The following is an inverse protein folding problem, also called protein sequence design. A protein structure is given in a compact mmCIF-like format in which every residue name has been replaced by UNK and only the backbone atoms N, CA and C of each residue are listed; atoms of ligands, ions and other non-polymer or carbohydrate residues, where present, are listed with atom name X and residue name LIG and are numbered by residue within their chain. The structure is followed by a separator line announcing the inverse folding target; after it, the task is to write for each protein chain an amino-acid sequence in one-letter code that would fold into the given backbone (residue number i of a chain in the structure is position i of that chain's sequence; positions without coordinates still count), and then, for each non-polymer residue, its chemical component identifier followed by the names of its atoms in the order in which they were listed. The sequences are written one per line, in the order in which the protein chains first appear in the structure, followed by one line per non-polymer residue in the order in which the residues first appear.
data_IF_222179826333
#
_entry.id   IF_222179826333
#
_cell.length_a   1.000
_cell.length_b   1.000
_cell.length_c   1.000
_cell.angle_alpha   90.00
_cell.angle_beta   90.00
_cell.angle_gamma   90.00
#
_symmetry.space_group_name_H-M   'P 1'
#
loop_
_entity.id
_entity.type
_entity.pdbx_description
1 polymer ?
#
# COMPACT_ATOMS: atom_id res chain seq x y z
N UNK A 1 17.80 9.85 -4.27
CA UNK A 1 18.05 8.85 -3.18
C UNK A 1 18.92 7.47 -4.04
N UNK A 2 19.75 6.88 -4.11
CA UNK A 2 20.27 5.47 -4.07
C UNK A 2 19.34 4.61 -3.25
N UNK A 3 19.01 3.47 -3.36
CA UNK A 3 18.61 2.08 -3.14
C UNK A 3 19.80 1.00 -3.67
N UNK A 4 20.77 0.78 -3.19
CA UNK A 4 21.21 -0.85 -3.55
C UNK A 4 20.46 -1.98 -2.99
N UNK A 5 20.13 -2.98 -4.04
CA UNK A 5 19.18 -3.55 -3.78
C UNK A 5 20.30 -5.17 -3.59
N UNK A 6 20.50 -6.07 -2.57
CA UNK A 6 21.41 -7.10 -2.84
C UNK A 6 20.43 -8.35 -4.00
N UNK A 7 21.63 -9.25 -4.04
CA UNK A 7 21.21 -10.42 -5.07
C UNK A 7 20.12 -11.21 -4.36
N UNK A 8 19.22 -11.94 -4.82
CA UNK A 8 18.27 -12.56 -3.87
C UNK A 8 16.91 -12.15 -3.31
N UNK A 9 16.89 -10.92 -3.68
CA UNK A 9 15.61 -10.03 -2.78
C UNK A 9 14.49 -10.47 -3.59
N UNK A 10 13.54 -10.71 -2.28
CA UNK A 10 12.38 -10.42 -3.00
C UNK A 10 11.44 -9.93 -3.40
N UNK A 11 10.60 -9.69 -3.45
CA UNK A 11 9.49 -8.76 -4.42
C UNK A 11 9.74 -7.57 -2.97
N UNK A 12 10.06 -6.35 -3.53
CA UNK A 12 9.94 -5.25 -3.27
C UNK A 12 9.25 -4.26 -4.02
N UNK A 13 8.67 -2.85 -3.36
CA UNK A 13 8.21 -1.94 -3.96
C UNK A 13 8.76 -0.07 -3.85
N UNK A 14 8.91 0.32 -4.19
CA UNK A 14 8.45 2.02 -3.86
C UNK A 14 7.61 2.60 -4.19
N UNK A 15 6.86 3.25 -3.50
CA UNK A 15 5.72 3.71 -3.47
C UNK A 15 5.45 5.30 -3.02
N UNK A 16 4.73 5.95 -3.80
CA UNK A 16 5.24 7.59 -3.54
C UNK A 16 4.79 7.76 -2.42
N UNK A 17 4.42 8.94 -1.50
CA UNK A 17 3.92 9.75 -0.34
C UNK A 17 2.00 9.38 -0.60
N UNK A 18 0.96 9.10 -1.70
CA UNK A 18 0.38 8.28 -1.87
C UNK A 18 -0.54 7.25 -2.04
N UNK A 19 1.19 6.29 -1.97
CA UNK A 19 0.76 4.92 -2.10
C UNK A 19 0.66 4.83 -3.64
N UNK A 20 1.03 5.28 -4.40
CA UNK A 20 1.22 5.65 -6.24
C UNK A 20 2.19 4.62 -6.32
N UNK A 21 2.15 3.55 -7.39
CA UNK A 21 3.20 2.79 -7.77
C UNK A 21 4.32 3.91 -8.59
N UNK A 22 5.85 3.59 -8.07
CA UNK A 22 6.65 4.22 -8.62
C UNK A 22 7.89 3.20 -9.49
N UNK A 23 7.88 1.94 -8.60
CA UNK A 23 8.84 1.14 -9.24
C UNK A 23 8.97 -0.23 -8.27
N UNK A 24 8.77 -1.34 -8.93
CA UNK A 24 9.40 -2.78 -7.89
C UNK A 24 10.87 -2.65 -8.60
N UNK A 25 11.54 -3.46 -6.87
CA UNK A 25 12.67 -4.06 -7.01
C UNK A 25 12.62 -5.62 -6.38
N UNK A 26 13.66 -6.09 -6.82
CA UNK A 26 14.32 -7.45 -6.65
C UNK A 26 13.56 -8.56 -7.97
N UNK A 27 12.91 -9.63 -7.15
CA UNK A 27 12.15 -10.37 -8.03
C UNK A 27 10.99 -9.90 -9.26
N UNK A 28 10.12 -8.90 -8.54
CA UNK A 28 9.68 -8.11 -9.66
C UNK A 28 9.88 -7.38 -10.81
N UNK A 29 11.08 -6.52 -9.76
CA UNK A 29 11.87 -5.73 -10.42
C UNK A 29 12.74 -5.70 -11.53
N UNK A 30 13.10 -4.46 -12.50
CA UNK A 30 14.05 -4.66 -13.74
C UNK A 30 15.44 -5.48 -12.94
N UNK A 31 15.75 -5.84 -12.10
CA UNK A 31 16.74 -6.25 -11.74
C UNK A 31 16.38 -8.08 -11.52
N UNK A 32 15.57 -8.15 -11.41
CA UNK A 32 14.75 -9.75 -11.57
C UNK A 32 15.59 -10.69 -10.58
N UNK A 33 15.69 -9.55 -9.09
CA UNK A 33 16.01 -10.56 -7.85
C UNK A 33 17.89 -10.48 -8.15
N UNK A 34 18.11 -10.24 -9.28
CA UNK A 34 20.15 -10.15 -9.32
C UNK A 34 20.44 -8.93 -8.25
N UNK A 35 19.78 -8.42 -7.72
CA UNK A 35 20.26 -7.15 -7.01
C UNK A 35 20.61 -6.00 -8.18
N UNK A 36 20.66 -4.88 -7.95
CA UNK A 36 21.23 -3.38 -8.42
C UNK A 36 20.93 -2.45 -7.51
N UNK A 37 21.54 -1.24 -8.38
CA UNK A 37 21.26 0.16 -7.79
C UNK A 37 19.83 0.72 -8.63
N UNK A 38 19.27 1.13 -7.81
CA UNK A 38 17.91 2.09 -7.58
C UNK A 38 18.42 3.34 -7.75
N UNK A 39 18.17 4.43 -8.46
CA UNK A 39 18.08 5.71 -8.52
C UNK A 39 16.83 6.49 -8.41
N UNK A 40 16.19 6.59 -7.37
CA UNK A 40 14.69 7.46 -6.78
C UNK A 40 15.33 8.70 -7.10
N UNK A 41 14.66 9.91 -8.49
CA UNK A 41 14.80 11.37 -8.56
C UNK A 41 13.70 11.94 -7.90
N UNK A 42 14.11 12.95 -7.39
CA UNK A 42 12.98 13.78 -6.89
C UNK A 42 12.28 14.53 -7.42
N UNK A 43 10.53 14.59 -7.46
CA UNK A 43 10.28 16.17 -8.52
C UNK A 43 10.86 17.12 -8.68
N UNK A 44 10.64 17.38 -10.57
CA UNK A 44 11.76 18.47 -11.01
C UNK A 44 12.88 18.27 -10.85
N UNK A 45 13.63 16.84 -10.84
CA UNK A 45 14.83 16.83 -11.17
C UNK A 45 15.18 16.85 -12.80
N UNK A 46 16.19 18.28 -12.97
CA UNK A 46 16.44 18.04 -14.76
C UNK A 46 17.53 17.54 -14.73
N UNK A 47 18.58 17.27 -13.73
CA UNK A 47 20.36 17.09 -13.59
C UNK A 47 20.61 15.37 -14.54
N UNK A 48 21.50 15.17 -14.75
CA UNK A 48 22.11 14.51 -15.75
C UNK A 48 22.16 12.36 -14.71
N UNK A 49 21.41 11.58 -14.97
CA UNK A 49 21.51 10.49 -14.71
C UNK A 49 22.81 9.42 -14.98
N UNK A 50 23.46 9.21 -13.96
CA UNK A 50 24.71 8.59 -14.22
C UNK A 50 24.61 6.81 -14.70
N UNK A 51 24.97 6.18 -15.40
CA UNK A 51 24.62 5.02 -15.92
C UNK A 51 24.94 4.00 -14.52
N UNK A 52 24.65 3.00 -14.98
CA UNK A 52 24.81 1.75 -14.04
C UNK A 52 23.28 1.95 -12.66
N UNK A 53 22.32 2.80 -13.15
CA UNK A 53 21.25 2.70 -12.54
C UNK A 53 20.10 2.61 -13.18
N UNK A 54 19.21 1.99 -12.12
CA UNK A 54 17.28 1.64 -12.58
C UNK A 54 17.02 3.48 -11.93
N UNK A 55 16.73 4.02 -13.11
CA UNK A 55 16.15 5.51 -12.54
C UNK A 55 14.69 5.38 -12.89
N UNK A 56 14.48 6.02 -11.68
CA UNK A 56 13.13 6.56 -11.96
C UNK A 56 12.90 8.23 -11.34
N UNK A 57 11.88 8.96 -11.45
CA UNK A 57 11.42 9.85 -11.05
C UNK A 57 10.28 9.47 -10.30
N UNK A 58 10.03 9.96 -8.89
CA UNK A 58 8.89 10.00 -7.85
C UNK A 58 8.60 11.05 -8.11
N UNK A 59 7.11 11.62 -8.02
CA UNK A 59 5.93 12.33 -8.41
C UNK A 59 6.33 13.38 -6.75
N UNK A 60 6.73 12.48 -5.79
CA UNK A 60 6.63 13.27 -4.62
C UNK A 60 8.48 12.96 -3.77
N UNK A 61 8.26 13.86 -3.15
CA UNK A 61 9.84 14.17 -2.03
C UNK A 61 9.58 12.60 -1.32
N UNK A 62 8.92 12.14 -0.31
CA UNK A 62 8.26 11.11 0.39
C UNK A 62 8.10 9.77 -0.21
N UNK A 63 8.87 8.90 -0.27
CA UNK A 63 8.63 7.54 -0.83
C UNK A 63 8.32 6.47 0.39
N UNK A 64 7.83 5.59 0.31
CA UNK A 64 7.73 4.02 0.99
C UNK A 64 8.23 3.54 0.71
N UNK A 65 9.50 2.62 1.17
CA UNK A 65 9.69 1.36 0.34
C UNK A 65 10.08 0.05 1.30
N UNK A 66 8.87 -1.35 1.27
CA UNK A 66 8.60 -1.82 1.38
C UNK A 66 9.54 -2.96 1.02
N UNK A 67 10.20 -3.76 1.27
CA UNK A 67 11.32 -4.67 1.16
C UNK A 67 10.70 -6.47 1.53
N UNK A 68 11.03 -6.89 0.60
CA UNK A 68 10.69 -8.35 1.08
C UNK A 68 11.54 -9.31 0.65
N UNK A 69 12.00 -10.45 1.52
CA UNK A 69 12.70 -11.81 1.36
C UNK A 69 12.29 -12.94 1.22
N UNK A 70 12.95 -13.61 0.30
CA UNK A 70 12.14 -15.72 0.81
C UNK A 70 12.87 -16.25 1.91
N UNK A 71 12.15 -16.92 2.60
CA UNK A 71 12.65 -17.98 3.84
C UNK A 71 13.70 -19.03 2.68
N UNK A 72 14.44 -19.40 3.59
CA UNK A 72 15.41 -20.24 3.71
C UNK A 72 15.20 -21.64 4.61
N UNK A 73 14.43 -22.66 4.21
CA UNK A 73 14.06 -23.85 4.74
C UNK A 73 13.25 -23.32 6.15
N UNK A 74 12.51 -22.33 5.35
CA UNK A 74 11.39 -22.00 6.82
C UNK A 74 12.06 -20.96 7.70
N UNK A 75 13.19 -20.60 7.32
CA UNK A 75 13.64 -19.20 8.58
C UNK A 75 14.16 -18.12 8.00
N UNK A 76 14.26 -17.34 8.71
CA UNK A 76 14.37 -15.90 8.41
C UNK A 76 16.03 -15.26 8.54
N UNK A 77 16.85 -16.23 9.35
CA UNK A 77 18.74 -16.17 8.92
C UNK A 77 19.32 -15.40 7.71
N UNK A 78 19.08 -16.10 6.77
CA UNK A 78 19.60 -16.20 5.70
C UNK A 78 19.04 -14.42 4.99
N UNK A 79 17.60 -14.30 5.21
CA UNK A 79 16.73 -13.09 4.71
C UNK A 79 17.44 -11.88 5.38
N UNK A 80 17.88 -11.79 6.85
CA UNK A 80 18.22 -11.00 7.73
C UNK A 80 19.76 -10.60 7.13
N UNK A 81 20.54 -11.39 7.03
CA UNK A 81 22.03 -11.23 6.97
C UNK A 81 21.69 -10.77 5.44
N UNK A 82 20.73 -11.12 4.46
CA UNK A 82 21.19 -10.05 3.01
C UNK A 82 20.99 -9.12 3.15
N UNK A 83 19.50 -8.58 3.99
CA UNK A 83 19.52 -7.21 3.59
C UNK A 83 20.51 -6.32 4.85
N UNK A 84 20.31 -6.71 6.57
CA UNK A 84 22.17 -6.47 6.66
C UNK A 84 22.83 -5.82 6.37
N UNK A 85 23.35 -7.02 5.70
CA UNK A 85 24.45 -7.09 4.43
C UNK A 85 24.87 -6.20 3.54
N UNK A 86 23.36 -6.06 2.53
CA UNK A 86 23.86 -5.73 1.67
C UNK A 86 22.53 -4.44 1.16
N UNK A 87 21.94 -4.23 2.19
CA UNK A 87 20.77 -2.85 1.70
C UNK A 87 21.21 -2.04 1.89
N UNK A 88 21.85 -0.77 1.09
CA UNK A 88 22.48 0.59 1.21
C UNK A 88 21.23 1.99 0.84
N UNK A 89 20.95 2.66 1.85
CA UNK A 89 20.40 3.59 1.32
C UNK A 89 20.95 5.13 1.74
N UNK A 90 21.44 5.78 -0.10
CA UNK A 90 21.94 7.32 0.34
C UNK A 90 21.88 8.09 -0.68
N UNK A 91 22.29 9.31 -0.54
CA UNK A 91 21.79 10.41 -1.44
C UNK A 91 23.03 10.32 -2.87
N UNK A 92 22.88 10.24 -3.88
CA UNK A 92 23.74 9.91 -5.16
C UNK A 92 25.05 10.23 -4.86
N UNK A 93 25.01 11.78 -4.66
CA UNK A 93 26.50 12.52 -4.03
C UNK A 93 27.58 11.71 -3.23
N UNK A 94 26.65 10.41 -2.12
CA UNK A 94 27.73 10.00 -1.45
C UNK A 94 28.30 8.44 -2.00
N UNK A 95 28.20 8.03 -3.39
CA UNK A 95 28.13 7.12 -4.04
C UNK A 95 29.69 6.11 -3.91
N UNK A 96 30.84 7.10 -3.68
CA UNK A 96 31.83 6.77 -3.42
C UNK A 96 32.71 5.79 -1.56
N UNK A 97 31.69 6.72 -0.89
CA UNK A 97 31.41 6.50 0.71
C UNK A 97 30.21 6.65 0.77
N UNK A 98 29.68 5.56 0.88
CA UNK A 98 27.94 5.23 1.36
C UNK A 98 28.40 5.08 2.68
N UNK A 99 27.50 6.00 3.66
CA UNK A 99 27.51 6.15 5.13
C UNK A 99 26.65 4.71 5.51
N UNK A 100 27.17 4.10 6.15
CA UNK A 100 26.27 3.02 7.53
C UNK A 100 25.11 2.83 7.59
N UNK A 101 24.45 1.65 7.28
CA UNK A 101 22.90 1.66 7.49
C UNK A 101 22.95 1.26 9.12
N UNK A 102 21.88 2.01 9.39
CA UNK A 102 21.21 1.74 10.81
C UNK A 102 20.20 0.87 10.62
N UNK A 103 19.95 -0.29 11.08
CA UNK A 103 18.75 -0.86 10.93
C UNK A 103 18.13 -1.23 12.58
N UNK A 104 16.63 -1.01 12.71
CA UNK A 104 16.07 -0.78 13.60
C UNK A 104 15.51 -2.33 14.10
N UNK A 105 15.43 -3.19 15.05
CA UNK A 105 14.40 -4.25 14.83
C UNK A 105 13.13 -4.09 15.55
N UNK A 106 11.95 -4.03 14.55
CA UNK A 106 10.92 -3.66 14.96
C UNK A 106 9.90 -4.94 15.31
N UNK A 107 10.66 -5.92 15.54
CA UNK A 107 9.84 -7.38 16.17
C UNK A 107 9.60 -6.86 17.69
N UNK A 108 7.95 -7.63 17.39
CA UNK A 108 7.64 -7.09 18.98
C UNK A 108 7.31 -6.00 19.52
N UNK A 109 7.69 -4.62 18.46
CA UNK A 109 6.78 -3.01 18.56
C UNK A 109 5.74 -3.03 18.05
N UNK A 110 5.35 -2.24 18.87
CA UNK A 110 4.03 -1.72 18.60
C UNK A 110 3.56 -0.57 17.71
N UNK A 111 3.32 -0.76 16.25
CA UNK A 111 3.02 0.39 15.12
C UNK A 111 1.68 0.80 15.27
N UNK A 112 1.18 2.13 15.04
CA UNK A 112 -0.10 2.40 14.52
C UNK A 112 -0.42 2.10 13.47
N UNK A 113 -0.69 1.32 12.01
CA UNK A 113 -0.87 1.33 11.10
C UNK A 113 -1.95 1.81 10.26
N UNK A 114 -2.93 2.38 10.84
CA UNK A 114 -3.93 2.94 10.54
C UNK A 114 -3.85 4.17 10.55
N UNK A 115 -4.50 5.11 9.58
CA UNK A 115 -4.76 6.66 9.41
C UNK A 115 -5.73 7.01 10.37
N UNK A 116 -5.57 8.28 11.47
CA UNK A 116 -6.53 9.19 12.24
C UNK A 116 -7.48 9.07 11.43
N UNK A 117 -9.17 8.57 12.27
CA UNK A 117 -10.27 8.56 11.92
C UNK A 117 -11.01 9.91 12.76
N UNK A 118 -9.71 10.59 12.96
CA UNK A 118 -10.89 11.95 13.72
C UNK A 118 -10.21 13.22 13.35
N UNK A 119 -10.34 14.21 13.26
CA UNK A 119 -9.66 16.10 13.37
C UNK A 119 -8.31 15.59 12.91
N UNK A 120 -7.81 14.79 13.64
CA UNK A 120 -6.27 14.80 12.71
C UNK A 120 -5.93 14.37 11.67
N UNK A 121 -6.70 13.54 11.28
CA UNK A 121 -6.39 13.12 9.89
C UNK A 121 -6.28 14.16 9.09
N UNK A 122 -6.99 15.49 9.26
CA UNK A 122 -6.79 16.50 8.00
C UNK A 122 -5.52 17.37 8.98
N UNK A 123 -5.11 17.64 9.91
CA UNK A 123 -3.68 17.83 10.35
C UNK A 123 -2.77 17.08 9.83
N UNK A 124 -2.76 16.00 9.72
CA UNK A 124 -1.86 15.24 8.86
C UNK A 124 -1.71 15.45 7.28
N UNK A 125 -2.71 15.42 6.75
CA UNK A 125 -2.94 15.62 5.75
C UNK A 125 -2.30 17.38 4.73
N UNK A 126 -2.59 18.13 5.61
CA UNK A 126 -2.19 19.27 5.94
C UNK A 126 -0.57 19.10 5.63
N UNK A 127 0.00 18.29 6.88
CA UNK A 127 1.78 18.50 6.65
C UNK A 127 1.98 17.57 5.41
N UNK A 128 1.57 16.53 4.43
CA UNK A 128 1.57 16.30 3.60
C UNK A 128 0.73 17.15 2.40
N UNK A 129 0.51 17.98 2.12
CA UNK A 129 0.26 19.13 1.32
C UNK A 129 1.37 20.10 1.34
N UNK A 130 1.88 20.74 2.54
CA UNK A 130 2.87 21.27 2.88
C UNK A 130 4.50 20.91 2.11
N UNK A 131 4.43 19.53 2.72
CA UNK A 131 5.52 19.21 1.87
C UNK A 131 5.69 18.76 0.30
N UNK A 132 4.76 18.05 0.12
CA UNK A 132 4.97 17.31 -1.21
C UNK A 132 4.79 18.44 -2.45
N UNK A 133 5.08 18.47 -3.63
CA UNK A 133 4.90 19.33 -5.04
C UNK A 133 3.61 19.14 -5.28
N UNK A 134 3.63 20.55 -5.51
CA UNK A 134 1.64 20.99 -6.01
C UNK A 134 1.38 19.82 -7.52
N UNK A 135 2.34 19.76 -7.95
CA UNK A 135 2.06 18.94 -9.17
C UNK A 135 1.59 17.33 -8.80
N UNK A 136 2.44 16.83 -7.39
CA UNK A 136 1.87 15.67 -7.19
C UNK A 136 0.25 15.55 -6.89
N UNK A 137 -0.37 16.35 -6.34
CA UNK A 137 -2.23 16.58 -6.55
C UNK A 137 -2.95 16.56 -7.90
N UNK A 138 -3.67 15.64 -8.53
CA UNK A 138 -4.48 16.23 -9.33
C UNK A 138 -5.20 17.24 -9.63
N UNK A 139 -5.56 18.74 -10.09
CA UNK A 139 -6.04 20.33 -10.25
C UNK A 139 -7.53 19.46 -9.23
N UNK A 140 -8.37 18.89 -9.66
CA UNK A 140 -9.61 18.21 -8.96
C UNK A 140 -9.40 18.44 -7.57
N UNK A 141 -8.62 17.33 -7.33
CA UNK A 141 -7.87 17.25 -5.73
C UNK A 141 -7.56 18.32 -5.45
N UNK A 142 -6.86 19.36 -5.76
CA UNK A 142 -6.33 20.50 -5.22
C UNK A 142 -7.52 21.19 -5.14
N UNK A 143 -8.54 21.21 -5.68
CA UNK A 143 -9.98 22.10 -5.85
C UNK A 143 -10.43 22.21 -4.68
N UNK A 144 -10.44 20.61 -4.36
CA UNK A 144 -11.41 20.15 -3.55
C UNK A 144 -10.82 20.05 -2.08
N UNK A 145 -9.55 20.53 -2.35
CA UNK A 145 -8.75 20.45 -0.57
C UNK A 145 -8.88 22.04 -0.35
N UNK A 146 -8.72 22.93 -1.35
CA UNK A 146 -8.82 24.23 -1.66
C UNK A 146 -9.92 24.67 -0.98
N UNK A 147 -11.01 24.17 -0.83
CA UNK A 147 -12.60 24.52 -0.74
C UNK A 147 -12.64 24.50 0.67
N UNK A 148 -11.89 23.57 1.07
CA UNK A 148 -11.73 23.63 3.48
C UNK A 148 -10.68 24.35 3.48
N UNK A 149 -10.17 25.08 2.33
CA UNK A 149 -8.95 25.94 3.34
C UNK A 149 -7.46 25.32 3.48
N UNK A 150 -7.63 23.70 2.72
CA UNK A 150 -6.07 23.62 2.75
C UNK A 150 -4.94 23.85 1.33
N UNK A 151 -4.41 24.75 1.21
CA UNK A 151 -3.40 25.16 -0.04
C UNK A 151 -1.97 25.41 0.64
N UNK A 152 -1.19 24.55 -0.53
CA UNK A 152 0.52 24.76 0.10
C UNK A 152 0.81 26.01 -0.20
N UNK A 153 1.60 26.05 0.87
CA UNK A 153 2.17 27.19 1.67
C UNK A 153 1.22 28.27 2.22
N UNK A 154 0.05 28.05 2.55
CA UNK A 154 -1.01 28.34 3.60
C UNK A 154 -0.97 27.62 4.90
N UNK A 155 -0.95 28.63 5.93
CA UNK A 155 -1.35 27.72 6.86
C UNK A 155 -2.74 27.26 6.72
N UNK A 156 -3.25 25.96 7.11
CA UNK A 156 -4.51 25.22 7.83
C UNK A 156 -4.78 25.88 9.24
N UNK A 157 -6.18 26.59 9.16
CA UNK A 157 -6.72 27.20 10.17
C UNK A 157 -7.78 27.84 10.50
N UNK A 158 -9.03 26.75 10.25
CA UNK A 158 -10.07 26.28 10.27
C UNK A 158 -10.95 27.25 11.29
N UNK A 159 -11.90 28.19 11.07
CA UNK A 159 -13.01 28.39 12.37
C UNK A 159 -13.24 27.19 12.93
N UNK A 160 -14.09 27.23 14.04
CA UNK A 160 -14.88 26.64 15.10
C UNK A 160 -15.76 25.36 13.90
N UNK A 161 -16.53 26.71 13.32
CA UNK A 161 -17.71 25.90 12.67
C UNK A 161 -17.44 25.08 11.85
N UNK A 162 -16.27 25.38 10.73
CA UNK A 162 -15.53 24.13 9.10
C UNK A 162 -14.87 22.96 10.09
N UNK A 163 -13.89 23.36 11.42
CA UNK A 163 -13.52 22.60 12.17
C UNK A 163 -14.45 21.49 12.77
N UNK A 164 -15.88 21.37 13.32
CA UNK A 164 -17.05 20.63 13.72
C UNK A 164 -17.33 19.98 12.30
N UNK A 165 -17.95 20.76 11.30
CA UNK A 165 -18.06 20.26 10.53
C UNK A 165 -17.06 19.00 9.50
N UNK A 166 -15.44 19.21 9.42
CA UNK A 166 -14.57 18.25 9.17
C UNK A 166 -14.22 17.30 10.25
N UNK A 167 -14.45 17.40 11.40
CA UNK A 167 -14.93 16.16 12.42
C UNK A 167 -16.10 15.40 12.21
N UNK A 168 -17.16 15.98 11.72
CA UNK A 168 -18.28 14.72 11.11
C UNK A 168 -18.03 14.69 9.95
N UNK A 169 -17.70 15.09 8.85
CA UNK A 169 -17.05 14.30 7.39
C UNK A 169 -16.55 13.41 8.17
N UNK A 170 -14.91 13.47 8.65
CA UNK A 170 -14.23 12.35 9.12
C UNK A 170 -14.87 10.95 9.36
N UNK A 171 -15.61 11.34 9.99
CA UNK A 171 -16.48 10.10 11.12
C UNK A 171 -17.30 9.41 9.66
N UNK A 172 -17.99 10.23 8.88
CA UNK A 172 -18.95 9.53 8.01
C UNK A 172 -18.01 9.10 6.81
N UNK A 173 -16.80 9.65 6.52
CA UNK A 173 -16.22 8.94 5.22
C UNK A 173 -15.12 7.80 6.07
N UNK A 174 -14.60 7.79 6.66
CA UNK A 174 -14.43 6.23 7.64
C UNK A 174 -15.39 5.26 7.54
N UNK A 175 -16.64 5.49 8.05
CA UNK A 175 -17.56 4.87 7.76
C UNK A 175 -17.85 4.25 6.37
N UNK A 176 -17.91 5.22 5.54
CA UNK A 176 -18.50 5.07 4.30
C UNK A 176 -17.43 3.92 3.49
N UNK A 177 -15.98 4.40 4.10
CA UNK A 177 -14.78 3.32 3.25
C UNK A 177 -14.88 1.93 3.92
N UNK A 178 -15.14 1.49 5.21
CA UNK A 178 -15.55 0.49 5.85
C UNK A 178 -16.64 -0.05 5.83
N UNK A 179 -17.76 0.62 4.78
CA UNK A 179 -19.16 -0.02 3.90
C UNK A 179 -18.24 -1.09 3.08
N UNK A 180 -17.65 0.43 1.95
CA UNK A 180 -17.09 -0.35 1.24
C UNK A 180 -16.16 -1.04 0.43
N UNK A 181 -15.43 -1.32 2.09
CA UNK A 181 -14.61 -2.72 1.89
C UNK A 181 -15.26 -3.77 2.70
N UNK A 182 -15.99 -3.93 3.22
CA UNK A 182 -16.85 -4.99 3.32
C UNK A 182 -18.12 -5.52 3.09
N UNK A 183 -18.65 -4.65 2.62
CA UNK A 183 -19.91 -4.59 1.47
C UNK A 183 -19.52 -3.97 0.25
N UNK A 184 -19.03 -4.46 -0.90
CA UNK A 184 -18.52 -3.93 -2.07
C UNK A 184 -19.92 -3.96 -2.65
N UNK A 185 -19.92 -2.81 -3.33
CA UNK A 185 -21.11 -3.02 -4.23
C UNK A 185 -21.18 -3.28 -6.26
N UNK A 186 -19.75 -3.48 -6.13
CA UNK A 186 -19.72 -4.36 -7.69
C UNK A 186 -19.97 -6.13 -7.67
N UNK A 187 -20.40 -6.36 -8.43
CA UNK A 187 -20.84 -7.69 -8.36
C UNK A 187 -19.45 -8.49 -8.94
N UNK A 188 -18.69 -7.44 -10.14
CA UNK A 188 -17.32 -7.93 -10.72
C UNK A 188 -16.43 -8.58 -9.74
N UNK A 189 -16.61 -8.13 -8.29
CA UNK A 189 -15.65 -7.98 -7.04
C UNK A 189 -15.46 -9.22 -6.75
N UNK A 190 -16.95 -10.05 -6.65
CA UNK A 190 -17.14 -11.05 -5.65
C UNK A 190 -16.26 -12.57 -6.76
N UNK A 191 -15.42 -13.54 -6.26
CA UNK A 191 -15.11 -14.63 -6.77
C UNK A 191 -16.06 -15.55 -7.12
N UNK A 192 -17.18 -15.85 -6.22
CA UNK A 192 -18.53 -17.05 -7.20
C UNK A 192 -19.78 -16.29 -6.65
N UNK A 193 -20.65 -16.98 -7.59
CA UNK A 193 -21.93 -16.11 -8.01
C UNK A 193 -22.64 -16.17 -6.61
N UNK A 194 -22.87 -17.34 -6.07
CA UNK A 194 -23.58 -17.29 -4.55
C UNK A 194 -22.70 -17.33 -3.60
N UNK A 195 -21.57 -16.49 -3.21
CA UNK A 195 -21.27 -16.32 -2.21
C UNK A 195 -20.37 -15.09 -1.85
N UNK A 196 -19.86 -14.78 -1.06
CA UNK A 196 -19.97 -13.32 0.03
C UNK A 196 -18.47 -13.26 -0.02
N UNK A 197 -17.13 -14.09 -0.85
CA UNK A 197 -15.63 -14.49 -1.05
C UNK A 197 -15.54 -13.38 -2.29
N UNK A 198 -14.78 -12.19 -1.83
CA UNK A 198 -14.37 -11.42 -3.14
C UNK A 198 -12.64 -10.80 -2.86
N UNK A 199 -12.40 -10.48 -4.13
CA UNK A 199 -11.48 -9.98 -4.22
C UNK A 199 -10.91 -8.28 -3.71
N UNK A 200 -9.60 -8.28 -2.96
CA UNK A 200 -9.36 -7.01 -2.66
C UNK A 200 -8.74 -6.19 -4.10
N UNK A 201 -8.76 -6.50 -5.08
CA UNK A 201 -7.80 -6.06 -6.78
C UNK A 201 -9.01 -5.74 -7.82
N UNK A 202 -10.37 -5.63 -7.11
CA UNK A 202 -11.66 -4.93 -8.38
C UNK A 202 -10.57 -4.46 -9.27
N UNK A 203 -11.08 -4.53 -10.69
CA UNK A 203 -10.19 -4.11 -12.15
C UNK A 203 -8.96 -4.18 -12.31
N UNK A 204 -8.34 -5.11 -11.46
CA UNK A 204 -6.49 -5.77 -11.40
C UNK A 204 -6.12 -4.60 -12.33
N UNK A 205 -6.17 -3.14 -12.03
CA UNK A 205 -5.19 -2.07 -12.44
C UNK A 205 -4.94 -1.41 -11.22
N UNK A 206 -3.38 -1.39 -11.14
CA UNK A 206 -2.72 -0.83 -9.88
C UNK A 206 -3.13 0.92 -9.88
N UNK A 207 -3.64 1.70 -10.70
CA UNK A 207 -3.96 3.17 -10.83
C UNK A 207 -5.49 3.33 -10.34
N UNK A 208 -6.12 2.23 -10.30
CA UNK A 208 -7.80 1.89 -9.76
C UNK A 208 -8.24 2.86 -11.19
N UNK A 209 -8.26 2.34 -12.49
CA UNK A 209 -8.34 2.89 -13.30
C UNK A 209 -9.80 1.55 -14.16
N UNK A 210 -10.78 2.00 -14.74
CA UNK A 210 -11.86 1.29 -15.33
C UNK A 210 -11.29 0.75 -16.60
N UNK A 211 -11.94 0.15 -17.23
CA UNK A 211 -11.38 -0.18 -18.73
C UNK A 211 -10.01 -0.62 -18.96
N UNK A 212 -9.99 -1.27 -18.06
CA UNK A 212 -7.97 -1.88 -18.61
C UNK A 212 -7.27 -0.01 -18.63
N UNK A 213 -7.28 0.49 -17.77
CA UNK A 213 -6.43 2.28 -17.42
C UNK A 213 -7.21 3.09 -18.56
N UNK A 214 -8.14 2.69 -18.85
CA UNK A 214 -8.71 4.12 -20.16
C UNK A 214 -10.07 4.41 -19.59
N UNK A 215 -10.51 4.01 -18.58
CA UNK A 215 -11.45 4.40 -18.30
C UNK A 215 -11.76 5.73 -16.73
N UNK A 216 -12.43 6.20 -15.94
CA UNK A 216 -12.14 7.05 -15.32
C UNK A 216 -11.65 5.89 -13.51
N UNK A 217 -11.47 6.97 -12.93
CA UNK A 217 -11.10 6.29 -11.38
C UNK A 217 -12.45 5.76 -11.13
N UNK A 218 -11.52 4.37 -10.52
CA UNK A 218 -12.38 3.12 -9.61
C UNK A 218 -12.51 4.02 -8.44
N UNK A 219 -13.25 4.57 -8.05
CA UNK A 219 -12.98 5.17 -6.60
C UNK A 219 -13.34 3.99 -5.56
N UNK A 220 -14.67 2.96 -5.15
CA UNK A 220 -14.74 1.73 -4.86
C UNK A 220 -13.74 0.98 -4.28
N UNK A 221 -13.12 0.32 -5.78
CA UNK A 221 -11.81 -0.15 -5.75
C UNK A 221 -10.97 0.11 -4.65
N UNK A 222 -10.56 1.57 -5.20
CA UNK A 222 -9.27 2.07 -4.67
C UNK A 222 -9.56 2.41 -2.85
N UNK A 223 -10.68 2.78 -2.80
CA UNK A 223 -11.22 3.13 -1.08
C UNK A 223 -11.28 1.83 -0.28
N UNK A 224 -11.91 0.49 -1.30
CA UNK A 224 -11.96 -0.87 -0.73
C UNK A 224 -10.41 -0.98 -0.37
N UNK A 225 -9.34 -1.14 -1.11
CA UNK A 225 -7.89 -1.48 -1.42
C UNK A 225 -7.37 -0.66 -0.31
N UNK A 226 -7.12 0.39 -0.15
CA UNK A 226 -6.58 1.34 0.99
C UNK A 226 -7.31 1.60 2.21
N UNK A 227 -8.52 1.07 2.43
CA UNK A 227 -9.07 0.53 3.93
C UNK A 227 -8.56 -0.70 4.59
N UNK A 228 -8.43 -1.54 3.58
CA UNK A 228 -7.72 -2.95 4.47
C UNK A 228 -5.92 -2.88 4.26
N UNK A 229 -5.42 -2.16 2.92
CA UNK A 229 -4.09 -2.26 2.63
C UNK A 229 -3.25 -0.78 2.48
N UNK A 230 -2.00 -0.83 2.38
CA UNK A 230 -1.46 -0.04 1.92
C UNK A 230 -0.27 0.40 0.82
N UNK A 231 0.20 -0.73 0.25
CA UNK A 231 1.36 -0.94 -0.43
C UNK A 231 0.50 -1.12 -1.61
N UNK A 232 0.70 -0.86 -3.34
CA UNK A 232 -0.05 -0.86 -4.44
C UNK A 232 1.09 -1.05 -5.39
N UNK A 233 1.65 -1.99 -6.44
CA UNK A 233 2.28 -2.48 -7.14
C UNK A 233 1.23 -3.27 -8.83
N UNK A 234 1.55 -3.06 -9.80
CA UNK A 234 1.59 -4.07 -10.79
C UNK A 234 1.81 -5.06 -10.97
N UNK A 235 2.88 -5.77 -9.96
CA UNK A 235 2.90 -7.16 -9.66
C UNK A 235 1.89 -8.02 -8.82
N UNK A 236 1.08 -7.01 -7.83
CA UNK A 236 -0.01 -6.89 -7.07
C UNK A 236 -1.35 -7.50 -7.41
N UNK A 237 -1.57 -6.44 -8.17
CA UNK A 237 -2.85 -6.54 -8.79
C UNK A 237 -3.35 -7.58 -9.94
N UNK A 238 -2.18 -8.32 -10.47
CA UNK A 238 -1.97 -8.83 -11.61
C UNK A 238 -2.06 -10.60 -10.96
N UNK A 239 -3.20 -11.25 -11.46
CA UNK A 239 -3.12 -12.73 -11.61
C UNK A 239 -1.94 -13.30 -11.98
N UNK A 240 -1.29 -13.66 -11.48
CA UNK A 240 0.39 -14.57 -12.72
C UNK A 240 -0.16 -15.94 -11.63
N UNK A 241 -0.83 -17.08 -12.86
CA UNK A 241 -0.75 -18.16 -12.31
C UNK A 241 0.71 -19.29 -12.31
N UNK A 242 0.55 -19.46 -10.71
CA UNK A 242 2.01 -19.52 -10.81
C UNK A 242 3.29 -19.41 -10.09
N UNK A 243 2.40 -17.88 -9.91
CA UNK A 243 3.48 -17.27 -8.87
C UNK A 243 2.54 -15.94 -8.27
N UNK A 244 3.34 -15.83 -6.96
CA UNK A 244 2.69 -14.23 -6.08
C UNK A 244 1.45 -15.27 -5.40
N UNK A 245 0.90 -14.29 -4.20
CA UNK A 245 0.06 -14.64 -3.63
C UNK A 245 -1.80 -14.12 -4.45
N UNK A 246 -2.65 -15.20 -4.16
CA UNK A 246 -3.84 -14.71 -4.48
C UNK A 246 -4.69 -14.71 -3.02
N UNK A 247 -6.12 -13.78 -3.03
CA UNK A 247 -6.32 -13.35 -2.18
C UNK A 247 -8.40 -13.64 -1.80
N UNK A 248 -8.68 -14.28 -1.18
CA UNK A 248 -10.13 -14.34 -1.18
C UNK A 248 -10.74 -13.50 0.57
N UNK A 249 -11.19 -12.53 0.28
CA UNK A 249 -12.06 -11.53 1.43
C UNK A 249 -13.60 -12.40 1.65
N UNK A 250 -13.47 -12.16 3.01
CA UNK A 250 -15.12 -12.58 3.19
C UNK A 250 -15.29 -11.43 4.51
N UNK A 251 -16.33 -11.03 4.68
CA UNK A 251 -16.90 -10.24 5.95
C UNK A 251 -18.02 -10.78 6.65
N UNK A 252 -18.96 -11.88 5.87
CA UNK A 252 -20.33 -12.41 6.04
C UNK A 252 -20.47 -14.17 5.97
N UNK A 253 -21.24 -14.37 7.13
CA UNK A 253 -21.69 -16.26 7.01
C UNK A 253 -22.72 -16.19 5.26
N UNK A 254 -22.60 -17.41 5.05
CA UNK A 254 -23.47 -18.42 4.62
C UNK A 254 -25.07 -17.67 4.37
N UNK A 255 -25.86 -16.97 5.67
CA UNK A 255 -26.75 -16.69 5.60
C UNK A 255 -26.85 -15.56 5.12
N UNK A 256 -25.83 -14.55 4.80
CA UNK A 256 -25.38 -12.93 4.57
C UNK A 256 -25.31 -12.08 5.46
N UNK A 257 -25.10 -12.94 6.93
CA UNK A 257 -25.10 -11.72 8.23
C UNK A 257 -23.71 -11.77 8.20
N UNK A 258 -23.32 -9.96 9.07
CA UNK A 258 -21.49 -10.10 9.33
C UNK A 258 -20.65 -10.75 10.63
N UNK A 259 -19.69 -11.75 10.01
CA UNK A 259 -19.36 -12.17 10.88
C UNK A 259 -19.01 -11.30 12.12
N UNK A 260 -19.71 -12.04 13.67
CA UNK A 260 -19.55 -11.40 14.67
C UNK A 260 -18.58 -12.30 15.89
N UNK A 261 -17.94 -11.89 16.31
CA UNK A 261 -16.73 -12.45 17.42
C UNK A 261 -17.12 -13.06 18.43
N UNK A 262 -18.41 -12.62 19.06
CA UNK A 262 -19.34 -13.42 19.88
C UNK A 262 -19.76 -15.53 19.20
N UNK A 263 -19.63 -15.28 18.03
CA UNK A 263 -20.29 -16.77 17.28
C UNK A 263 -19.04 -17.50 16.90
N UNK A 264 -19.64 -18.51 17.33
CA UNK A 264 -18.52 -19.43 16.25
C UNK A 264 -19.15 -19.87 14.99
N UNK A 265 -18.27 -20.33 14.07
CA UNK A 265 -18.28 -20.00 12.82
C UNK A 265 -17.27 -21.10 12.40
N UNK A 266 -17.90 -22.56 11.46
CA UNK A 266 -17.16 -23.45 10.62
C UNK A 266 -16.77 -22.81 9.04
N UNK A 267 -15.82 -23.25 8.64
CA UNK A 267 -15.23 -22.92 7.34
C UNK A 267 -14.74 -24.89 6.83
N UNK A 268 -15.55 -24.26 5.96
CA UNK A 268 -15.83 -25.70 4.79
C UNK A 268 -14.14 -25.13 3.60
N UNK A 269 -13.19 -25.84 3.67
CA UNK A 269 -12.07 -25.77 2.65
C UNK A 269 -12.07 -27.03 1.81
N UNK A 270 -12.26 -27.16 0.75
CA UNK A 270 -11.94 -28.05 -0.44
C UNK A 270 -10.49 -28.83 0.37
N UNK A 271 -10.27 -29.92 -0.03
CA UNK A 271 -8.78 -30.82 -0.02
C UNK A 271 -8.23 -30.37 -0.92
N UNK A 272 -8.48 -29.99 -1.97
CA UNK A 272 -7.73 -29.90 -3.48
C UNK A 272 -7.09 -28.41 -3.40
N UNK A 273 -6.89 -27.47 -2.19
CA UNK A 273 -7.02 -26.15 -2.62
C UNK A 273 -5.39 -25.80 -3.46
N UNK A 274 -6.24 -25.30 -4.95
CA UNK A 274 -4.89 -25.20 -5.63
C UNK A 274 -3.40 -24.06 -5.73
N UNK A 275 -2.98 -24.44 -4.64
CA UNK A 275 -2.05 -24.13 -3.83
C UNK A 275 -0.63 -24.93 -4.29
N UNK A 276 0.32 -23.94 -4.73
CA UNK A 276 1.61 -24.34 -4.77
C UNK A 276 2.08 -24.75 -4.07
N UNK A 277 2.70 -23.40 -2.87
CA UNK A 277 3.53 -23.76 -1.77
C UNK A 277 2.54 -24.05 -0.42
N UNK A 278 1.70 -22.96 -0.28
CA UNK A 278 0.64 -22.87 1.07
C UNK A 278 -0.08 -22.53 0.90
N UNK A 279 -1.22 -22.52 1.86
CA UNK A 279 -2.08 -21.49 2.30
C UNK A 279 -2.71 -21.37 3.73
N UNK A 280 -3.22 -20.15 4.03
CA UNK A 280 -3.90 -19.82 5.39
C UNK A 280 -4.71 -19.54 5.56
N UNK A 281 -5.46 -19.15 6.20
CA UNK A 281 -6.75 -18.72 6.43
C UNK A 281 -6.24 -17.10 7.88
N UNK A 282 -6.79 -16.24 7.76
CA UNK A 282 -6.27 -15.26 9.08
C UNK A 282 -7.77 -14.16 9.19
N UNK A 283 -7.83 -14.74 10.51
CA UNK A 283 -8.88 -13.63 10.94
C UNK A 283 -8.08 -11.94 11.31
N UNK A 284 -9.38 -10.78 11.15
CA UNK A 284 -8.56 -9.57 11.16
C UNK A 284 -9.68 -9.11 11.88
N UNK A 285 -9.59 -8.00 12.76
CA UNK A 285 -10.16 -7.35 13.49
C UNK A 285 -10.79 -5.82 12.14
N UNK A 286 -11.82 -5.70 12.19
CA UNK A 286 -12.59 -4.47 10.63
C UNK A 286 -11.65 -3.29 11.09
N UNK A 287 -11.49 -3.06 12.59
CA UNK A 287 -11.20 -1.55 12.59
C UNK A 287 -9.80 -1.30 13.02
N UNK A 288 -9.56 -2.05 13.62
CA UNK A 288 -7.77 -2.26 13.83
C UNK A 288 -7.11 -2.53 12.35
N UNK A 289 -7.56 -3.51 11.78
CA UNK A 289 -7.03 -4.28 10.24
C UNK A 289 -6.13 -5.36 10.75
N UNK A 290 -5.90 -5.33 12.14
CA UNK A 290 -4.98 -6.08 13.11
C UNK A 290 -5.12 -7.67 12.94
N UNK A 291 -4.61 -8.07 12.30
CA UNK A 291 -4.63 -9.68 13.02
C UNK A 291 -4.83 -10.21 14.20
N UNK A 292 -6.01 -11.08 14.47
CA UNK A 292 -6.09 -11.61 15.84
C UNK A 292 -5.46 -12.28 15.98
N UNK A 293 -4.86 -12.51 17.59
CA UNK A 293 -4.20 -13.68 18.21
C UNK A 293 -4.87 -14.64 18.31
N UNK A 294 -4.05 -15.71 18.16
CA UNK A 294 -4.71 -17.34 18.25
C UNK A 294 -4.28 -18.03 18.88
#
# INVERSE_FOLDING_TARGET
TVIEVPPGAGPGTVNDAFFRFVIDTGAPGPDRGKGGKYLILPPGFEGEVPDGYFSVTSPTFTNWVPLRAFLVDGKTDVAVKMWSEGLKIYPLAQTTNPPEMVFINGTGMEFNTIHANNYEFFVELDKVIQKEPLDAFHPELRGLLSSIGMQKGKPFNPDERLKNTLTEAIAIGNATARALAFDPRSDSIYLYEDKYWYTAFDGGDHRWLRDQGNGGRYLDARTLFFYIATVNTPAMVLKMVGAGSQYALNARDASGEYLDGAKAYKLNIPADVPAKDFWSIVVYDPQTRSMLQT
#
